data_IF_257341230528
#
_entry.id   IF_257341230528
#
_cell.length_a   1.000
_cell.length_b   1.000
_cell.length_c   1.000
_cell.angle_alpha   90.00
_cell.angle_beta   90.00
_cell.angle_gamma   90.00
#
_symmetry.space_group_name_H-M   'P 1'
#
loop_
_entity.id
_entity.type
_entity.pdbx_description
1 polymer ?
#
# COMPACT_ATOMS: atom_id res chain seq x y z
N UNK A 1 40.16 -17.42 5.51
CA UNK A 1 39.57 -16.83 6.83
C UNK A 1 39.42 -15.73 7.11
N UNK A 2 38.64 -14.90 6.47
CA UNK A 2 37.97 -13.68 7.17
C UNK A 2 36.42 -13.85 7.92
N UNK A 3 36.43 -13.72 9.15
CA UNK A 3 35.36 -13.48 9.72
C UNK A 3 34.58 -12.75 9.28
N UNK A 4 34.14 -11.89 8.82
CA UNK A 4 32.98 -11.37 8.64
C UNK A 4 31.99 -11.42 9.36
N UNK A 5 32.24 -11.19 10.93
CA UNK A 5 30.83 -10.83 11.72
C UNK A 5 30.42 -9.60 11.70
N UNK A 6 29.61 -9.58 10.95
CA UNK A 6 28.85 -8.37 10.27
C UNK A 6 28.03 -8.50 11.48
N UNK A 7 28.32 -7.30 12.36
CA UNK A 7 27.17 -7.32 13.79
C UNK A 7 25.67 -6.62 13.40
N UNK A 8 24.83 -7.19 13.53
CA UNK A 8 23.47 -7.06 12.96
C UNK A 8 23.58 -5.01 13.25
N UNK A 9 23.01 -4.75 11.94
CA UNK A 9 23.44 -3.42 11.01
C UNK A 9 21.88 -2.62 12.28
N UNK A 10 22.19 -1.91 13.35
CA UNK A 10 21.03 -1.19 13.97
C UNK A 10 20.30 -0.19 13.25
N UNK A 11 18.94 -0.02 13.20
CA UNK A 11 18.39 1.13 12.21
C UNK A 11 18.89 2.24 12.06
N UNK A 12 19.30 2.81 11.00
CA UNK A 12 19.57 4.48 10.52
C UNK A 12 18.85 5.12 11.22
N UNK A 13 19.24 6.47 11.20
CA UNK A 13 18.30 7.46 11.35
C UNK A 13 17.18 7.74 10.22
N UNK A 14 17.63 7.58 8.98
CA UNK A 14 16.69 7.82 7.78
C UNK A 14 15.66 6.98 8.01
N UNK A 15 16.27 5.49 7.97
CA UNK A 15 15.25 4.57 8.56
C UNK A 15 14.29 4.76 9.00
N UNK A 16 14.44 5.38 10.29
CA UNK A 16 13.33 5.36 11.77
C UNK A 16 12.37 6.34 11.25
N UNK A 17 12.88 7.22 10.69
CA UNK A 17 12.04 8.38 10.42
C UNK A 17 10.84 8.49 8.78
N UNK A 18 11.78 8.16 8.13
CA UNK A 18 11.11 8.39 7.06
C UNK A 18 11.15 6.63 6.23
N UNK A 19 10.92 5.99 6.72
CA UNK A 19 10.66 4.71 5.90
C UNK A 19 9.06 5.06 5.52
N UNK A 20 8.13 5.49 6.18
CA UNK A 20 7.11 5.60 5.60
C UNK A 20 7.02 6.69 3.92
N UNK A 21 7.63 7.13 3.66
CA UNK A 21 7.66 8.26 2.44
C UNK A 21 7.01 7.79 1.45
N UNK A 22 7.61 6.55 1.03
CA UNK A 22 6.88 5.93 0.01
C UNK A 22 5.48 5.19 0.19
N UNK A 23 5.04 5.23 1.63
CA UNK A 23 3.65 5.41 2.21
C UNK A 23 2.76 6.37 1.62
N UNK A 24 3.30 7.86 2.18
CA UNK A 24 2.91 8.85 1.96
C UNK A 24 2.58 9.44 0.30
N UNK A 25 3.62 9.06 -0.83
CA UNK A 25 2.88 8.97 -2.19
C UNK A 25 1.88 7.78 -2.68
N UNK A 26 2.04 6.53 -1.80
CA UNK A 26 0.96 5.78 -2.38
C UNK A 26 -0.57 6.18 -1.50
N UNK A 27 -0.41 6.77 -0.87
CA UNK A 27 -1.61 7.31 -0.20
C UNK A 27 -2.34 8.72 -0.74
N UNK A 28 -1.48 9.38 -1.24
CA UNK A 28 -1.58 10.52 -2.36
C UNK A 28 -2.14 10.13 -3.30
N UNK A 29 -1.30 8.55 -4.64
CA UNK A 29 -2.18 7.78 -5.29
C UNK A 29 -3.28 7.52 -5.18
N UNK A 30 -3.73 7.14 -3.81
CA UNK A 30 -4.83 5.84 -3.82
C UNK A 30 -6.00 6.72 -3.59
N UNK A 31 -5.54 7.88 -2.83
CA UNK A 31 -7.06 9.19 -2.38
C UNK A 31 -7.63 9.61 -3.71
N UNK A 32 -7.02 9.66 -4.93
CA UNK A 32 -7.75 9.87 -6.47
C UNK A 32 -8.77 9.02 -6.43
N UNK A 33 -8.25 7.36 -6.49
CA UNK A 33 -9.36 6.33 -6.57
C UNK A 33 -10.79 6.38 -5.36
N UNK A 34 -10.41 7.10 -3.99
CA UNK A 34 -11.47 6.66 -3.18
C UNK A 34 -11.97 8.02 -3.69
N UNK A 35 -11.46 8.87 -4.25
CA UNK A 35 -12.51 10.88 -3.74
C UNK A 35 -13.04 10.82 -4.90
N UNK A 36 -12.54 10.31 -6.39
CA UNK A 36 -12.52 11.04 -7.59
C UNK A 36 -13.31 10.20 -8.41
N UNK A 37 -12.45 8.59 -8.41
CA UNK A 37 -13.06 7.44 -9.08
C UNK A 37 -14.56 7.41 -9.65
N UNK A 38 -15.78 7.65 -8.76
CA UNK A 38 -17.03 7.32 -8.77
C UNK A 38 -16.76 8.84 -9.34
N UNK A 39 -16.98 9.96 -9.25
CA UNK A 39 -17.04 11.21 -10.10
C UNK A 39 -16.99 11.36 -11.38
N UNK A 40 -15.48 11.00 -11.93
CA UNK A 40 -14.72 10.90 -12.61
C UNK A 40 -15.85 9.34 -13.59
N UNK A 41 -15.88 8.83 -13.72
CA UNK A 41 -16.88 7.42 -13.85
C UNK A 41 -18.43 7.87 -14.39
N UNK A 42 -19.02 8.61 -13.60
CA UNK A 42 -20.47 9.18 -13.15
C UNK A 42 -20.08 10.11 -14.61
N UNK A 43 -19.59 11.50 -13.45
CA UNK A 43 -20.00 12.97 -14.68
C UNK A 43 -18.80 12.86 -15.84
N UNK A 44 -17.27 12.71 -15.93
CA UNK A 44 -16.71 12.55 -16.76
C UNK A 44 -16.41 11.59 -18.03
N UNK A 45 -16.26 10.48 -17.40
CA UNK A 45 -16.66 8.77 -18.33
C UNK A 45 -18.08 8.84 -18.92
N UNK A 46 -19.61 9.23 -18.06
CA UNK A 46 -20.64 8.99 -18.31
C UNK A 46 -21.10 7.82 -18.54
N UNK A 47 -20.67 6.47 -17.61
CA UNK A 47 -20.74 5.03 -17.51
C UNK A 47 -22.43 5.47 -16.71
N UNK A 48 -23.79 4.27 -17.46
CA UNK A 48 -24.57 4.32 -16.30
C UNK A 48 -24.03 3.32 -15.03
N UNK A 49 -24.83 4.05 -13.99
CA UNK A 49 -24.33 3.53 -12.43
C UNK A 49 -24.09 1.82 -12.61
N UNK A 50 -25.33 0.92 -13.31
CA UNK A 50 -25.07 -0.37 -13.57
C UNK A 50 -23.21 -1.06 -13.80
N UNK A 51 -22.90 -0.20 -15.36
CA UNK A 51 -21.73 -0.42 -15.88
C UNK A 51 -20.38 0.20 -14.56
N UNK A 52 -20.91 1.03 -13.87
CA UNK A 52 -19.93 1.11 -13.01
C UNK A 52 -19.82 0.64 -11.95
N UNK A 53 -20.65 -0.41 -11.49
CA UNK A 53 -20.68 -1.39 -9.92
C UNK A 53 -20.21 -2.15 -11.06
N UNK A 54 -20.66 -3.09 -11.94
CA UNK A 54 -20.02 -4.21 -12.74
C UNK A 54 -18.29 -3.70 -12.68
N UNK A 55 -18.31 -2.77 -13.40
CA UNK A 55 -16.47 -2.60 -13.34
C UNK A 55 -15.97 -2.56 -11.96
N UNK A 56 -16.02 -1.94 -11.41
CA UNK A 56 -15.62 -2.01 -9.88
C UNK A 56 -15.81 -3.10 -8.95
N UNK A 57 -16.58 -3.62 -9.09
CA UNK A 57 -16.99 -5.07 -8.28
C UNK A 57 -16.08 -6.22 -8.48
N UNK A 58 -15.96 -5.99 -10.23
CA UNK A 58 -14.85 -7.09 -11.26
C UNK A 58 -13.31 -7.09 -10.87
N UNK A 59 -13.15 -5.70 -11.04
CA UNK A 59 -12.01 -5.28 -10.47
C UNK A 59 -11.63 -5.47 -8.60
N UNK A 60 -12.72 -5.45 -7.83
CA UNK A 60 -12.36 -5.60 -6.56
C UNK A 60 -12.34 -6.71 -6.16
N UNK A 61 -12.80 -8.33 -6.43
CA UNK A 61 -12.97 -9.41 -6.56
C UNK A 61 -11.36 -9.87 -7.37
N UNK A 62 -11.03 -10.05 -8.52
CA UNK A 62 -10.10 -10.29 -8.90
C UNK A 62 -8.89 -9.51 -8.05
N UNK A 63 -8.88 -8.34 -7.72
CA UNK A 63 -8.16 -7.57 -6.93
C UNK A 63 -7.49 -8.63 -5.45
N UNK A 64 -8.84 -8.91 -4.60
CA UNK A 64 -9.04 -10.09 -3.73
C UNK A 64 -8.35 -11.43 -3.63
N UNK A 65 -8.72 -11.62 -4.75
CA UNK A 65 -8.27 -13.13 -5.20
C UNK A 65 -6.71 -12.83 -5.37
N UNK A 66 -6.04 -12.00 -6.23
CA UNK A 66 -4.89 -11.49 -6.41
C UNK A 66 -3.73 -11.47 -5.19
N UNK A 67 -4.75 -10.84 -3.92
CA UNK A 67 -3.85 -10.21 -2.61
C UNK A 67 -3.57 -11.76 -1.94
N UNK A 68 -4.10 -12.66 -1.97
CA UNK A 68 -4.42 -13.88 -1.44
C UNK A 68 -2.85 -14.96 -2.44
N UNK A 69 -2.36 -13.89 -3.27
CA UNK A 69 -1.19 -14.74 -3.78
C UNK A 69 0.13 -14.05 -3.84
N UNK A 70 -0.25 -12.68 -3.63
CA UNK A 70 1.04 -11.84 -4.68
C UNK A 70 2.23 -12.08 -2.88
N UNK A 71 2.01 -12.61 -2.07
CA UNK A 71 2.98 -12.75 -0.70
C UNK A 71 3.74 -14.20 -0.94
N UNK A 72 2.77 -15.15 -1.52
CA UNK A 72 3.54 -16.22 -2.57
C UNK A 72 4.20 -16.62 -3.27
N UNK A 73 3.83 -15.23 -4.47
CA UNK A 73 4.14 -15.09 -5.63
C UNK A 73 5.86 -14.23 -5.13
N UNK A 74 5.67 -13.41 -4.41
CA UNK A 74 6.88 -12.71 -4.14
C UNK A 74 8.31 -13.51 -3.09
N UNK A 75 7.76 -14.44 -2.38
CA UNK A 75 8.32 -15.57 -1.93
C UNK A 75 9.10 -16.78 -2.64
N UNK A 76 8.31 -17.21 -3.69
CA UNK A 76 8.36 -17.82 -4.87
C UNK A 76 9.84 -17.84 -5.72
N UNK A 77 9.39 -16.47 -6.00
CA UNK A 77 10.37 -15.64 -7.49
C UNK A 77 11.68 -15.81 -6.81
N UNK A 78 13.25 -15.88 -7.95
CA UNK A 78 14.77 -16.22 -7.42
C UNK A 78 14.55 -14.85 -6.85
N UNK A 79 15.70 -14.83 -5.83
CA UNK A 79 16.20 -13.30 -5.49
C UNK A 79 17.01 -12.74 -6.76
N UNK A 80 16.78 -11.50 -6.65
CA UNK A 80 16.89 -10.72 -7.78
C UNK A 80 18.08 -9.75 -7.62
N UNK A 81 18.94 -9.24 -8.04
CA UNK A 81 20.31 -8.26 -7.77
C UNK A 81 20.63 -7.78 -7.02
N UNK A 82 19.50 -7.10 -6.17
CA UNK A 82 19.54 -6.47 -4.70
C UNK A 82 19.23 -6.88 -3.69
N UNK A 83 18.29 -8.26 -4.05
CA UNK A 83 17.40 -8.84 -2.91
C UNK A 83 16.11 -9.23 -3.02
N UNK A 84 15.27 -9.94 -2.38
CA UNK A 84 14.38 -10.31 -3.34
C UNK A 84 12.99 -9.33 -3.09
N UNK A 85 12.99 -8.59 -1.65
CA UNK A 85 12.15 -7.75 -1.75
C UNK A 85 12.41 -5.85 -2.10
N UNK A 86 13.53 -6.16 -2.33
CA UNK A 86 14.15 -4.64 -2.17
C UNK A 86 14.29 -4.40 -3.84
N UNK A 87 14.59 -5.63 -4.70
CA UNK A 87 14.65 -5.18 -5.71
C UNK A 87 13.56 -4.70 -6.46
N UNK A 88 11.40 -5.38 -6.24
CA UNK A 88 10.40 -4.70 -6.59
C UNK A 88 10.24 -3.63 -6.24
N UNK A 89 11.39 -2.45 -5.34
CA UNK A 89 10.69 -1.41 -4.94
C UNK A 89 11.39 -0.40 -6.27
N UNK A 90 12.24 -0.72 -6.62
CA UNK A 90 12.95 -0.11 -7.74
C UNK A 90 11.94 -0.50 -9.87
N UNK A 91 11.75 -2.03 -9.32
CA UNK A 91 11.57 -2.49 -11.02
C UNK A 91 10.05 -1.88 -11.32
N UNK A 92 9.09 -1.95 -10.27
CA UNK A 92 7.53 -2.09 -10.62
C UNK A 92 7.08 -0.84 -10.58
N UNK A 93 7.48 0.14 -9.29
CA UNK A 93 6.89 1.33 -9.26
C UNK A 93 6.24 2.57 -10.39
N UNK A 94 7.79 2.33 -11.59
CA UNK A 94 8.11 3.25 -12.63
C UNK A 94 7.06 3.28 -13.64
N UNK A 95 6.53 1.83 -13.80
CA UNK A 95 5.48 1.69 -14.44
C UNK A 95 3.78 1.95 -13.69
N UNK A 96 3.46 2.14 -12.49
CA UNK A 96 2.50 2.44 -12.31
C UNK A 96 2.05 3.83 -12.50
N UNK A 97 2.75 4.48 -13.02
CA UNK A 97 2.20 6.33 -13.65
C UNK A 97 1.54 5.95 -14.71
N UNK A 98 1.85 4.93 -15.64
CA UNK A 98 1.25 5.06 -16.77
C UNK A 98 0.01 4.22 -16.51
N UNK A 99 0.33 2.91 -16.14
CA UNK A 99 -0.94 2.15 -15.96
C UNK A 99 -2.01 2.72 -15.25
N UNK A 100 -1.85 3.37 -13.94
CA UNK A 100 -2.60 3.98 -13.37
C UNK A 100 -3.58 5.25 -13.80
N UNK A 101 -2.97 5.92 -14.58
CA UNK A 101 -3.28 6.96 -15.60
C UNK A 101 -4.53 6.41 -16.16
N UNK A 102 -4.40 5.67 -16.52
CA UNK A 102 -5.31 4.73 -18.01
C UNK A 102 -6.09 4.64 -17.46
N UNK A 103 -6.44 4.63 -16.19
CA UNK A 103 -8.12 4.24 -15.72
C UNK A 103 -8.65 5.30 -15.60
N UNK A 104 -8.10 6.60 -15.30
CA UNK A 104 -8.55 7.95 -15.80
C UNK A 104 -9.00 8.11 -17.05
N UNK A 105 -8.46 7.90 -18.46
CA UNK A 105 -8.75 8.07 -19.88
C UNK A 105 -10.04 8.05 -20.31
N UNK A 106 -10.87 8.82 -20.55
CA UNK A 106 -12.03 8.68 -21.48
C UNK A 106 -11.83 8.44 -22.93
N UNK A 107 -12.07 6.79 -23.09
CA UNK A 107 -12.11 6.82 -24.73
C UNK A 107 -13.86 6.64 -25.03
N UNK A 108 -14.59 6.28 -24.51
CA UNK A 108 -15.89 6.19 -25.16
C UNK A 108 -16.35 5.75 -23.82
N UNK A 109 -18.33 5.53 -23.52
CA UNK A 109 -18.75 5.62 -22.79
C UNK A 109 -19.28 3.90 -22.94
N UNK A 110 -19.39 4.00 -24.03
CA UNK A 110 -20.10 2.11 -24.08
C UNK A 110 -19.51 0.81 -23.85
N UNK A 111 -19.45 -0.11 -24.12
CA UNK A 111 -18.92 -1.00 -23.77
C UNK A 111 -17.45 -1.36 -23.90
N UNK A 112 -17.08 -1.04 -25.01
CA UNK A 112 -15.31 -0.92 -24.97
C UNK A 112 -14.41 -0.04 -24.12
N UNK A 113 -15.33 0.81 -23.83
CA UNK A 113 -14.50 2.04 -22.79
C UNK A 113 -14.57 1.37 -21.57
N UNK A 114 -15.44 0.52 -21.28
CA UNK A 114 -15.90 -0.13 -19.53
C UNK A 114 -15.24 -1.42 -19.73
N UNK A 115 -14.97 -2.06 -20.83
CA UNK A 115 -13.49 -2.92 -20.38
C UNK A 115 -12.41 -2.49 -20.35
N UNK A 116 -12.28 -1.60 -21.25
CA UNK A 116 -10.95 -0.71 -21.13
C UNK A 116 -10.51 0.23 -20.05
N UNK A 117 -11.39 0.26 -19.57
CA UNK A 117 -11.40 1.39 -17.94
C UNK A 117 -10.89 -0.30 -16.51
N UNK A 118 -12.16 -1.10 -16.49
CA UNK A 118 -11.91 -2.59 -16.00
C UNK A 118 -10.57 -3.48 -16.49
N UNK A 119 -9.83 -2.83 -17.28
CA UNK A 119 -8.48 -3.90 -17.40
C UNK A 119 -7.33 -2.70 -16.84
N UNK A 120 -7.52 -1.38 -17.46
CA UNK A 120 -6.86 -0.50 -17.01
C UNK A 120 -6.87 -0.42 -15.18
N UNK A 121 -7.91 -0.82 -14.09
CA UNK A 121 -8.05 -0.97 -13.21
C UNK A 121 -7.65 -2.68 -12.18
N UNK A 122 -7.50 -3.44 -13.01
CA UNK A 122 -6.90 -4.42 -12.65
C UNK A 122 -5.46 -4.55 -12.52
N UNK A 123 -4.81 -3.99 -14.01
CA UNK A 123 -3.62 -4.01 -14.45
C UNK A 123 -2.83 -3.23 -13.57
N UNK A 124 -3.18 -2.13 -12.86
CA UNK A 124 -2.65 -1.26 -12.46
C UNK A 124 -2.90 -1.89 -10.62
N UNK A 125 -3.76 -2.31 -10.46
CA UNK A 125 -3.55 -2.85 -9.19
C UNK A 125 -2.76 -3.84 -8.79
N UNK A 126 -2.76 -4.71 -9.48
CA UNK A 126 -1.48 -5.56 -9.65
C UNK A 126 0.05 -4.87 -9.61
N UNK A 127 0.07 -3.98 -10.54
CA UNK A 127 1.06 -3.49 -11.09
C UNK A 127 1.56 -2.02 -9.42
N UNK A 128 0.66 -1.83 -8.72
CA UNK A 128 1.21 -1.05 -7.60
C UNK A 128 1.21 -2.02 -6.16
N UNK A 129 0.43 -3.25 -6.19
CA UNK A 129 0.54 -3.86 -4.96
C UNK A 129 1.99 -4.57 -5.28
N UNK A 130 2.59 -5.14 -5.95
CA UNK A 130 4.18 -5.76 -5.35
C UNK A 130 4.67 -4.64 -4.64
N UNK A 131 4.84 -3.59 -5.53
CA UNK A 131 5.64 -2.59 -4.80
C UNK A 131 5.30 -2.48 -3.16
N UNK A 132 4.02 -2.43 -2.79
CA UNK A 132 3.46 -2.54 -1.27
C UNK A 132 3.72 -3.03 -0.79
N UNK A 133 3.65 -4.22 -0.94
CA UNK A 133 3.57 -5.52 -0.40
C UNK A 133 5.14 -5.54 -0.05
N UNK A 134 5.84 -5.73 -0.85
CA UNK A 134 7.82 -5.80 -0.67
C UNK A 134 7.57 -4.63 0.42
N UNK A 135 7.18 -2.92 0.32
CA UNK A 135 7.36 -2.03 1.04
C UNK A 135 7.12 -2.56 2.75
N UNK A 136 6.06 -3.24 2.98
CA UNK A 136 5.62 -3.99 3.89
C UNK A 136 6.11 -4.73 4.47
N UNK A 137 6.91 -5.94 3.36
CA UNK A 137 7.68 -6.93 3.81
C UNK A 137 9.40 -6.43 4.24
N UNK A 138 9.86 -5.25 4.11
CA UNK A 138 10.96 -4.73 4.55
C UNK A 138 10.97 -4.65 5.92
N UNK A 139 9.85 -4.35 6.47
CA UNK A 139 9.92 -4.15 8.06
C UNK A 139 10.30 -5.27 8.86
N UNK A 140 10.03 -6.29 8.57
CA UNK A 140 10.40 -7.80 8.84
C UNK A 140 11.67 -7.63 8.44
N UNK A 141 12.49 -7.25 7.97
CA UNK A 141 13.86 -7.67 7.37
C UNK A 141 14.65 -6.34 7.69
N UNK A 142 14.32 -5.05 8.04
CA UNK A 142 15.54 -4.23 8.73
C UNK A 142 14.93 -4.06 9.84
N UNK A 143 13.86 -4.04 10.54
CA UNK A 143 13.33 -4.46 11.93
C UNK A 143 13.95 -6.04 12.65
N UNK A 144 14.95 -5.68 13.58
CA UNK A 144 15.56 -7.42 14.02
C UNK A 144 14.62 -7.72 15.21
N UNK A 145 14.83 -6.71 15.80
CA UNK A 145 13.98 -6.40 17.25
C UNK A 145 12.16 -6.29 17.38
N UNK A 146 11.36 -6.70 18.12
CA UNK A 146 10.24 -6.24 18.42
C UNK A 146 9.78 -4.42 18.34
N UNK A 147 10.81 -4.25 19.01
CA UNK A 147 10.48 -2.41 19.17
C UNK A 147 10.79 -1.83 17.78
N UNK A 148 11.81 -2.41 17.07
CA UNK A 148 12.81 -1.70 15.85
C UNK A 148 11.43 -1.62 14.30
N UNK A 149 10.72 -2.97 14.84
CA UNK A 149 9.55 -3.16 13.96
C UNK A 149 8.43 -2.20 13.91
N UNK A 150 8.01 -1.86 15.40
CA UNK A 150 6.81 -1.36 15.58
C UNK A 150 7.34 -0.12 15.30
N UNK A 151 8.65 0.34 15.49
CA UNK A 151 9.05 1.70 15.16
C UNK A 151 8.83 2.19 13.74
N UNK A 152 9.08 1.11 12.77
CA UNK A 152 9.02 1.40 11.28
C UNK A 152 7.66 1.38 11.25
N UNK A 153 6.80 0.72 11.63
CA UNK A 153 5.27 0.73 11.62
C UNK A 153 4.83 1.81 11.78
N UNK A 154 5.13 2.21 13.03
CA UNK A 154 3.98 3.88 13.56
C UNK A 154 4.52 4.75 12.35
N UNK A 155 6.37 4.90 12.02
CA UNK A 155 6.54 5.73 11.34
C UNK A 155 6.00 5.33 9.65
N UNK A 156 5.15 4.55 9.32
CA UNK A 156 4.53 4.58 8.32
C UNK A 156 2.66 4.85 8.31
N UNK A 157 2.83 4.71 9.44
CA UNK A 157 1.44 5.36 9.62
C UNK A 157 1.34 6.71 10.10
N UNK A 158 2.11 7.39 10.48
CA UNK A 158 2.34 9.05 10.66
C UNK A 158 2.64 9.14 8.99
N UNK A 159 3.60 8.93 8.08
CA UNK A 159 3.32 9.27 6.78
C UNK A 159 2.15 9.01 5.70
N UNK A 160 1.95 7.76 6.57
CA UNK A 160 0.06 7.45 5.87
C UNK A 160 -0.63 8.62 5.97
N UNK A 161 -1.20 9.36 7.16
CA UNK A 161 -2.14 10.10 7.73
C UNK A 161 -1.64 11.56 6.90
N UNK A 162 0.15 11.65 6.95
CA UNK A 162 0.28 13.02 6.67
C UNK A 162 0.12 13.26 5.00
N UNK A 163 -0.04 11.75 4.28
CA UNK A 163 -0.06 11.79 3.04
C UNK A 163 -1.92 12.59 2.94
N UNK A 164 -2.79 11.83 3.42
CA UNK A 164 -4.33 12.06 3.66
C UNK A 164 -4.12 13.87 3.93
N UNK A 165 -3.57 14.17 4.70
CA UNK A 165 -3.92 15.46 5.13
C UNK A 165 -3.17 16.21 3.88
N UNK A 166 -2.08 16.41 3.45
CA UNK A 166 -1.86 16.62 2.22
C UNK A 166 -2.87 16.55 0.99
N UNK A 167 -3.40 15.59 0.86
CA UNK A 167 -4.22 15.35 -0.16
C UNK A 167 -5.57 16.30 -0.26
N UNK A 168 -6.14 16.19 0.99
CA UNK A 168 -7.00 17.02 1.72
C UNK A 168 -7.15 18.66 0.69
N UNK A 169 -5.75 19.25 0.82
CA UNK A 169 -5.62 20.51 -0.09
C UNK A 169 -4.59 20.56 -1.30
N UNK A 170 -4.32 19.49 -1.70
CA UNK A 170 -3.43 19.48 -3.03
C UNK A 170 -4.09 18.42 -4.15
N UNK A 171 -4.94 17.94 -3.57
CA UNK A 171 -5.61 16.43 -4.34
C UNK A 171 -6.44 17.63 -5.34
N UNK A 172 -7.67 18.72 -4.65
CA UNK A 172 -8.67 19.30 -5.24
C UNK A 172 -7.62 20.01 -6.02
N UNK A 173 -6.59 20.62 -5.50
CA UNK A 173 -6.04 22.05 -6.29
C UNK A 173 -5.49 21.43 -7.51
N UNK A 174 -4.77 20.31 -7.15
CA UNK A 174 -4.04 19.74 -8.53
C UNK A 174 -4.92 19.28 -9.98
N UNK A 175 -5.85 18.66 -9.40
CA UNK A 175 -7.41 18.47 -10.37
C UNK A 175 -7.70 19.96 -10.88
N UNK A 176 -7.92 20.96 -10.45
CA UNK A 176 -8.14 22.23 -11.09
C UNK A 176 -7.21 22.80 -11.77
N UNK A 177 -5.90 22.70 -11.67
CA UNK A 177 -4.60 23.05 -12.42
C UNK A 177 -5.19 22.53 -13.87
N UNK A 178 -4.91 21.23 -13.72
CA UNK A 178 -4.87 19.96 -14.69
C UNK A 178 -6.20 20.35 -15.55
N UNK A 179 -7.56 20.87 -15.14
CA UNK A 179 -8.70 21.15 -15.85
C UNK A 179 -8.11 22.12 -16.15
N UNK A 180 -8.07 23.32 -15.75
CA UNK A 180 -7.61 24.53 -16.17
C UNK A 180 -6.17 24.85 -17.73
N UNK A 181 -5.24 23.54 -17.77
CA UNK A 181 -4.36 23.42 -18.58
C UNK A 181 -5.10 21.80 -19.75
N UNK A 182 -5.35 20.89 -19.50
CA UNK A 182 -5.26 20.14 -20.28
C UNK A 182 -6.67 19.90 -20.38
N UNK A 183 -7.69 20.78 -19.82
CA UNK A 183 -9.41 20.16 -19.84
C UNK A 183 -9.60 19.19 -18.57
N UNK A 184 -11.51 19.32 -18.56
CA UNK A 184 -11.71 18.49 -17.49
C UNK A 184 -11.63 17.04 -17.59
N UNK A 185 -11.57 16.79 -18.53
CA UNK A 185 -11.84 15.17 -19.15
C UNK A 185 -10.13 14.73 -18.80
N UNK A 186 -8.98 15.20 -19.07
CA UNK A 186 -7.94 14.76 -18.86
C UNK A 186 -6.82 14.96 -17.65
N UNK A 187 -8.13 16.05 -16.97
CA UNK A 187 -7.18 16.11 -15.50
C UNK A 187 -6.91 15.34 -14.70
N UNK A 188 -7.87 14.73 -14.12
CA UNK A 188 -8.03 13.23 -13.38
C UNK A 188 -6.43 12.23 -13.79
N UNK A 189 -6.76 11.89 -14.97
CA UNK A 189 -5.32 11.04 -15.55
C UNK A 189 -4.18 11.79 -15.43
N UNK A 190 -3.62 12.89 -15.92
CA UNK A 190 -2.81 14.03 -15.14
C UNK A 190 -2.42 13.85 -14.23
N UNK A 191 -3.30 14.15 -13.22
CA UNK A 191 -3.24 13.93 -11.16
C UNK A 191 -3.20 12.79 -11.06
N UNK A 192 -3.71 11.73 -11.26
CA UNK A 192 -3.10 10.31 -11.05
C UNK A 192 -1.73 9.66 -11.48
N UNK A 193 -1.36 10.25 -12.60
CA UNK A 193 -0.58 10.20 -13.26
C UNK A 193 1.46 10.77 -12.25
N UNK A 194 1.06 12.38 -12.06
CA UNK A 194 1.55 13.05 -11.28
C UNK A 194 1.54 12.44 -9.82
N UNK A 195 0.71 12.28 -8.77
CA UNK A 195 0.61 11.44 -7.41
C UNK A 195 1.49 9.71 -7.31
N UNK A 196 1.08 8.88 -8.53
CA UNK A 196 1.59 7.66 -8.82
C UNK A 196 3.09 8.35 -9.12
N UNK A 197 3.62 8.78 -9.57
CA UNK A 197 4.91 9.26 -9.91
C UNK A 197 5.60 9.48 -8.58
N UNK A 198 4.71 10.65 -7.81
CA UNK A 198 5.20 10.65 -6.34
C UNK A 198 5.44 9.46 -5.55
N UNK A 199 4.59 8.70 -5.89
CA UNK A 199 4.59 7.37 -5.05
C UNK A 199 6.18 6.48 -5.48
N UNK A 200 6.12 6.59 -6.65
CA UNK A 200 7.46 5.48 -7.27
C UNK A 200 8.85 6.17 -6.76
N UNK A 201 8.98 7.63 -6.67
CA UNK A 201 10.20 8.42 -6.26
C UNK A 201 10.31 8.17 -4.75
N UNK A 202 8.72 7.80 -4.05
CA UNK A 202 9.04 7.68 -2.59
C UNK A 202 9.78 6.54 -2.25
N UNK A 203 9.05 5.11 -3.07
CA UNK A 203 9.50 3.69 -3.02
C UNK A 203 10.72 4.10 -3.37
N UNK A 204 11.57 4.88 -4.46
CA UNK A 204 12.75 4.42 -5.11
C UNK A 204 13.35 5.44 -3.95
N UNK A 205 13.16 6.30 -2.98
CA UNK A 205 13.85 6.46 -2.00
C UNK A 205 13.78 5.97 -0.55
N UNK A 206 13.14 4.82 -0.01
CA UNK A 206 12.87 3.72 0.44
C UNK A 206 13.43 2.70 -0.06
N UNK A 207 14.02 2.39 -1.22
CA UNK A 207 15.19 1.92 -2.00
C UNK A 207 16.37 1.79 -1.72
N UNK A 208 16.67 3.43 -1.28
CA UNK A 208 18.27 4.09 -1.11
C UNK A 208 17.93 3.57 0.38
N UNK A 209 17.29 3.80 1.06
CA UNK A 209 17.01 4.22 2.63
C UNK A 209 17.83 2.43 3.32
N UNK A 210 16.84 1.23 2.64
CA UNK A 210 16.70 -0.08 2.39
C UNK A 210 18.64 -0.98 2.28
N UNK A 211 19.56 0.24 2.00
CA UNK A 211 20.65 -0.45 1.38
C UNK A 211 21.53 -0.98 1.99
N UNK A 212 21.76 -2.57 2.40
CA UNK A 212 22.63 -3.02 3.39
C UNK A 212 22.01 -4.35 4.30
N UNK A 213 20.05 -3.73 4.41
CA UNK A 213 19.75 -4.50 5.35
C UNK A 213 19.54 -6.15 5.06
N UNK A 214 18.74 -5.90 3.89
CA UNK A 214 18.81 -7.47 2.72
C UNK A 214 19.85 -8.36 2.52
N UNK A 215 19.92 -9.04 2.12
CA UNK A 215 20.80 -9.98 1.43
C UNK A 215 20.54 -9.65 0.09
N UNK A 216 21.88 -9.99 -0.67
CA UNK A 216 22.31 -9.80 -2.04
C UNK A 216 21.48 -10.64 -2.53
N UNK A 217 20.81 -11.15 -4.25
CA UNK A 217 20.26 -11.92 -4.61
C UNK A 217 21.39 -13.58 -4.78
N UNK A 218 22.77 -13.37 -4.71
CA UNK A 218 23.69 -13.83 -4.83
C UNK A 218 23.93 -14.52 -3.62
N UNK A 219 23.83 -13.88 -2.30
CA UNK A 219 24.15 -14.37 -0.94
C UNK A 219 22.96 -15.14 -0.70
N UNK A 220 21.52 -14.57 -0.96
CA UNK A 220 20.61 -15.33 -0.52
C UNK A 220 20.69 -16.81 -1.33
N UNK A 221 20.92 -17.00 -2.71
CA UNK A 221 20.79 -17.86 -3.04
C UNK A 221 21.93 -19.13 -2.92
N UNK A 222 23.23 -18.37 -2.30
CA UNK A 222 24.31 -19.37 -1.64
C UNK A 222 23.82 -20.07 -0.30
N UNK A 223 23.30 -19.20 0.24
CA UNK A 223 22.25 -19.20 1.81
C UNK A 223 21.33 -20.37 1.23
N UNK A 224 20.45 -20.38 0.15
CA UNK A 224 19.61 -21.12 0.19
C UNK A 224 20.36 -22.87 -0.56
N UNK A 225 21.03 -22.35 -1.19
CA UNK A 225 21.74 -23.99 -1.56
C UNK A 225 22.66 -24.57 -0.82
N UNK A 226 23.28 -23.75 -0.15
CA UNK A 226 23.83 -24.57 1.60
C UNK A 226 22.68 -25.00 2.71
N UNK A 227 21.66 -24.81 2.55
CA UNK A 227 20.48 -24.88 3.12
C UNK A 227 20.06 -26.54 2.80
N UNK A 228 19.42 -26.31 1.52
CA UNK A 228 18.98 -27.22 0.80
C UNK A 228 20.19 -28.26 0.68
N UNK A 229 21.61 -28.65 1.07
CA UNK A 229 22.41 -29.34 0.64
C UNK A 229 22.48 -29.86 2.51
N UNK A 230 22.33 -29.16 2.97
CA UNK A 230 22.33 -29.56 4.78
C UNK A 230 20.86 -30.33 4.92
N UNK A 231 19.59 -29.86 4.71
CA UNK A 231 18.43 -30.37 3.98
C UNK A 231 18.75 -31.82 3.48
N UNK A 232 19.55 -32.43 2.53
CA UNK A 232 19.28 -33.62 1.81
C UNK A 232 19.96 -34.71 3.27
N UNK A 233 20.99 -33.96 3.65
CA UNK A 233 21.38 -34.91 5.14
C UNK A 233 20.59 -34.66 6.54
N UNK A 234 19.43 -34.61 6.34
CA UNK A 234 18.45 -34.47 7.82
C UNK A 234 17.42 -34.15 7.49
N UNK A 235 16.55 -35.19 7.58
CA UNK A 235 15.08 -35.93 7.78
C UNK A 235 13.98 -34.20 7.00
N UNK A 236 13.47 -34.41 6.49
CA UNK A 236 11.88 -33.89 6.02
C UNK A 236 11.21 -32.86 7.50
N UNK A 237 11.59 -31.79 7.07
CA UNK A 237 10.74 -30.39 7.48
C UNK A 237 9.61 -30.45 7.06
N UNK A 238 8.52 -30.51 7.85
CA UNK A 238 7.01 -30.44 7.28
C UNK A 238 6.85 -29.14 6.80
N UNK A 239 6.39 -28.54 5.48
CA UNK A 239 5.80 -27.92 4.87
C UNK A 239 4.31 -27.73 5.35
N UNK A 240 4.28 -26.88 6.68
CA UNK A 240 2.52 -25.94 7.29
C UNK A 240 2.74 -25.75 5.69
N UNK A 241 1.40 -25.71 5.58
CA UNK A 241 0.42 -25.01 4.55
C UNK A 241 0.00 -23.35 5.16
N UNK A 242 0.10 -22.76 4.56
CA UNK A 242 -0.69 -21.63 5.42
C UNK A 242 -2.32 -21.48 5.56
N UNK A 243 -2.52 -22.24 4.82
CA UNK A 243 -3.72 -22.38 5.72
C UNK A 243 -4.10 -23.78 6.48
N UNK A 244 -3.05 -24.71 6.74
CA UNK A 244 -2.60 -25.76 8.24
C UNK A 244 -2.58 -24.93 9.12
N UNK A 245 -1.45 -23.47 9.01
CA UNK A 245 -1.04 -22.51 9.74
C UNK A 245 -2.22 -21.78 10.77
N UNK A 246 -3.31 -21.42 10.01
CA UNK A 246 -4.13 -21.25 10.40
C UNK A 246 -5.46 -21.69 11.09
N UNK A 247 -5.28 -22.72 10.65
CA UNK A 247 -6.37 -23.58 11.43
C UNK A 247 -5.87 -24.22 12.40
N UNK A 248 -4.16 -24.58 12.64
CA UNK A 248 -3.47 -24.90 13.92
C UNK A 248 -3.42 -23.23 15.01
N UNK A 249 -3.76 -22.39 15.03
CA UNK A 249 -2.99 -21.10 15.66
C UNK A 249 -4.51 -20.21 15.85
N UNK A 250 -5.84 -20.53 16.91
CA UNK A 250 -6.67 -19.68 17.00
C UNK A 250 -6.56 -18.32 17.13
N UNK A 251 -5.91 -17.88 17.73
CA UNK A 251 -5.20 -16.82 17.97
C UNK A 251 -4.97 -15.59 16.49
N UNK A 252 -4.49 -16.42 15.35
CA UNK A 252 -4.61 -16.11 14.23
C UNK A 252 -5.45 -16.08 13.41
N UNK A 253 -7.05 -16.31 13.97
CA UNK A 253 -7.58 -16.00 13.53
C UNK A 253 -8.54 -15.21 14.08
N UNK A 254 -8.66 -15.03 14.98
CA UNK A 254 -8.89 -13.66 16.07
C UNK A 254 -8.65 -12.42 15.23
N UNK A 255 -7.42 -12.50 15.26
CA UNK A 255 -6.39 -11.48 14.97
C UNK A 255 -7.23 -10.99 13.15
N UNK A 256 -7.61 -11.81 12.21
CA UNK A 256 -7.99 -12.00 11.23
C UNK A 256 -9.41 -11.06 11.04
N UNK A 257 -10.42 -11.84 12.36
CA UNK A 257 -11.62 -10.87 12.53
C UNK A 257 -11.81 -9.90 13.09
N UNK A 258 -10.99 -9.67 13.99
CA UNK A 258 -10.19 -7.87 14.49
C UNK A 258 -10.45 -7.24 13.33
N UNK A 259 -8.79 -7.49 12.64
CA UNK A 259 -8.55 -6.86 11.23
C UNK A 259 -9.87 -6.62 10.00
N UNK A 260 -10.62 -7.73 10.09
CA UNK A 260 -11.93 -7.21 8.95
C UNK A 260 -12.44 -6.75 9.33
N UNK A 261 -13.50 -6.69 11.07
CA UNK A 261 -14.41 -5.96 11.40
C UNK A 261 -14.00 -4.02 11.87
N UNK A 262 -12.51 -4.51 12.05
CA UNK A 262 -12.06 -2.61 11.66
C UNK A 262 -12.01 -1.95 10.46
N UNK A 263 -11.71 -2.64 9.36
CA UNK A 263 -11.79 -2.23 8.24
C UNK A 263 -13.41 -1.62 7.51
N UNK A 264 -14.32 -2.70 7.81
CA UNK A 264 -15.60 -2.64 7.62
C UNK A 264 -16.08 -1.66 8.53
N UNK A 265 -16.00 -1.10 9.33
CA UNK A 265 -15.96 -0.13 10.30
C UNK A 265 -15.35 1.39 9.31
N UNK A 266 -14.11 1.25 9.69
CA UNK A 266 -13.83 2.31 8.79
C UNK A 266 -13.89 2.26 7.48
N UNK A 267 -14.18 1.73 6.88
CA UNK A 267 -14.91 2.22 4.82
C UNK A 267 -16.33 2.37 5.54
N UNK A 268 -17.02 2.07 6.15
CA UNK A 268 -18.43 2.21 6.32
C UNK A 268 -18.42 3.95 7.16
N UNK A 269 -17.23 4.08 8.08
CA UNK A 269 -17.62 5.37 8.38
C UNK A 269 -16.79 6.77 7.41
N UNK A 270 -16.11 6.57 6.75
CA UNK A 270 -15.58 7.00 5.58
C UNK A 270 -16.54 7.42 4.18
N UNK A 271 -17.41 6.01 3.62
CA UNK A 271 -18.31 5.84 3.10
C UNK A 271 -19.96 7.08 3.44
N UNK A 272 -20.08 6.58 4.11
CA UNK A 272 -21.18 7.38 5.49
C UNK A 272 -21.32 8.80 5.04
N UNK A 273 -19.67 9.23 6.03
CA UNK A 273 -19.45 10.83 6.14
C UNK A 273 -19.55 12.22 5.32
N UNK A 274 -19.38 10.93 3.81
CA UNK A 274 -19.97 12.18 2.80
C UNK A 274 -21.49 12.39 2.49
N UNK A 275 -22.23 11.56 3.01
CA UNK A 275 -23.77 11.41 2.66
C UNK A 275 -24.50 12.65 3.99
N UNK A 276 -23.76 11.89 4.82
CA UNK A 276 -24.18 12.62 6.14
C UNK A 276 -24.08 14.35 6.38
N UNK A 277 -22.82 14.53 5.69
CA UNK A 277 -22.55 15.87 5.80
C UNK A 277 -23.48 16.73 4.45
N UNK A 278 -23.36 15.95 3.30
CA UNK A 278 -24.76 16.52 2.41
C UNK A 278 -26.13 16.29 2.82
N UNK A 279 -26.25 15.22 3.23
CA UNK A 279 -27.85 15.39 3.43
C UNK A 279 -28.34 15.60 4.76
N UNK A 280 -27.79 15.27 6.12
CA UNK A 280 -28.28 15.57 7.21
C UNK A 280 -27.78 16.84 7.92
N UNK A 281 -26.19 17.52 7.77
CA UNK A 281 -25.64 18.36 8.41
C UNK A 281 -25.79 19.23 7.24
N UNK A 282 -26.21 19.08 5.92
CA UNK A 282 -26.52 20.44 4.89
C UNK A 282 -25.08 21.10 5.02
N UNK A 283 -24.05 20.71 5.42
CA UNK A 283 -22.85 21.61 5.32
C UNK A 283 -21.71 20.75 4.93
N UNK A 284 -21.58 20.51 3.71
CA UNK A 284 -20.28 19.51 2.71
C UNK A 284 -19.03 19.84 3.18
N UNK A 285 -18.85 21.58 3.81
CA UNK A 285 -17.40 22.42 4.17
C UNK A 285 -17.27 21.21 5.43
N UNK A 286 -17.96 21.11 6.22
CA UNK A 286 -17.67 20.20 7.06
C UNK A 286 -17.02 18.76 7.46
N UNK A 287 -17.23 18.14 5.99
CA UNK A 287 -16.62 17.06 5.93
C UNK A 287 -15.03 17.15 5.64
N UNK A 288 -14.38 18.23 4.94
CA UNK A 288 -12.75 18.68 5.06
C UNK A 288 -12.22 18.11 6.81
N UNK A 289 -13.32 19.62 7.66
CA UNK A 289 -12.59 19.55 8.78
C UNK A 289 -12.83 18.06 9.65
N UNK A 290 -13.62 17.55 9.32
CA UNK A 290 -13.79 15.95 10.11
C UNK A 290 -12.54 15.20 9.71
N UNK A 291 -12.64 15.26 8.18
CA UNK A 291 -11.27 14.37 7.58
C UNK A 291 -9.99 14.81 7.90
N UNK A 292 -9.64 16.09 8.14
CA UNK A 292 -9.00 16.33 9.09
C UNK A 292 -7.87 16.16 10.43
N UNK A 293 -9.26 16.45 11.39
CA UNK A 293 -9.04 16.25 12.55
C UNK A 293 -8.95 14.69 12.96
N UNK A 294 -9.76 13.75 12.03
CA UNK A 294 -9.94 12.28 12.25
C UNK A 294 -8.34 12.13 11.95
N UNK A 295 -7.39 12.50 10.56
CA UNK A 295 -6.22 12.32 9.98
C UNK A 295 -5.32 12.74 11.71
N UNK A 296 -5.05 13.86 12.12
CA UNK A 296 -4.60 14.53 13.20
C UNK A 296 -4.76 13.84 14.12
N UNK A 297 -5.58 13.25 14.65
CA UNK A 297 -5.66 12.23 15.94
C UNK A 297 -5.12 11.13 15.58
N UNK A 298 -5.23 10.23 14.02
CA UNK A 298 -4.69 9.57 14.19
C UNK A 298 -2.86 9.63 14.20
N UNK A 299 -2.90 10.38 13.50
CA UNK A 299 -1.00 11.04 13.93
C UNK A 299 -0.75 10.95 15.39
N UNK A 300 -1.51 11.63 16.05
CA UNK A 300 -0.71 12.06 17.53
C UNK A 300 -1.22 10.29 18.16
N UNK A 301 -2.30 9.35 18.16
CA UNK A 301 -2.48 7.81 18.59
C UNK A 301 -1.18 7.56 18.19
N UNK A 302 -0.89 7.27 16.73
CA UNK A 302 0.49 6.32 16.12
C UNK A 302 1.79 7.13 16.71
N UNK A 303 1.78 7.95 17.09
CA UNK A 303 3.36 8.62 18.21
C UNK A 303 2.83 8.24 19.48
N UNK A 304 1.78 8.31 20.27
CA UNK A 304 1.38 7.99 21.37
C UNK A 304 1.94 6.60 21.40
N UNK A 305 1.49 5.43 20.59
CA UNK A 305 1.37 4.14 20.47
C UNK A 305 2.67 3.44 20.92
N UNK A 306 3.65 4.07 20.72
CA UNK A 306 5.36 3.34 21.10
C UNK A 306 5.17 3.68 22.71
N UNK A 307 4.98 4.80 23.16
CA UNK A 307 5.02 4.83 24.68
C UNK A 307 4.39 3.71 25.31
N UNK A 308 2.83 3.77 25.05
CA UNK A 308 2.05 3.16 25.83
C UNK A 308 2.29 1.25 25.42
N UNK A 309 2.90 1.14 24.61
CA UNK A 309 3.73 -0.50 24.18
C UNK A 309 4.74 -0.52 25.06
N UNK A 310 5.68 0.06 25.23
CA UNK A 310 6.67 0.55 26.25
C UNK A 310 6.24 0.20 27.67
N UNK A 311 5.22 0.73 28.16
CA UNK A 311 4.96 0.97 29.21
C UNK A 311 4.34 -0.59 29.59
N UNK A 312 3.14 -0.98 28.84
CA UNK A 312 2.15 -2.02 28.57
C UNK A 312 2.44 -3.26 28.36
N UNK A 313 3.58 -3.45 27.69
CA UNK A 313 4.13 -4.78 27.07
C UNK A 313 3.55 -5.29 26.07
N UNK A 314 4.05 -5.46 24.37
CA UNK A 314 3.05 -5.50 23.75
C UNK A 314 2.12 -6.71 23.33
N UNK A 315 2.26 -7.58 24.21
CA UNK A 315 0.84 -8.91 24.31
C UNK A 315 0.13 -8.37 25.46
N UNK A 316 -0.44 -6.99 25.76
CA UNK A 316 -1.22 -6.74 26.53
C UNK A 316 -2.25 -5.38 26.30
N UNK A 317 -1.52 -4.66 24.77
CA UNK A 317 -1.82 -3.59 24.35
C UNK A 317 -2.56 -4.12 22.83
#
# INVERSE_FOLDING_TARGET
MSDNNTKPKGLSKSLKYFCGVGDCGFTLMSNIDTFYASYFFTNIARFSLGAITVMTTISAVIDAILSCFYGAFLNKIKPKKWGRYRSWLILTPWLVPFLYAMQFVKITNGLAGAIFITLAMITSRIAWNIPYIANVSMINIAGKTQEERMQLSSSRMVWTSFGTVIYSYVGPAAVAVFAGILGETNAYAATAFVFSALMAAGYYAHFRMTKGYEETGAEEMERLAREAAAKKKGGESQKISTFGAVKCNPHLLFLFLSNISKYIVLFMVNGLAIYYFTYVSKNPDLLTGFLFAANLLSIVASYCAKFIVAKINAKRT
#
